data_IF_209857682928
#
_entry.id   IF_209857682928
#
_cell.length_a   1.000
_cell.length_b   1.000
_cell.length_c   1.000
_cell.angle_alpha   90.00
_cell.angle_beta   90.00
_cell.angle_gamma   90.00
#
_symmetry.space_group_name_H-M   'P 1'
#
loop_
_entity.id
_entity.type
_entity.pdbx_description
1 polymer ?
#
# COMPACT_ATOMS: atom_id res chain seq x y z
N UNK A 1 -1.86 54.05 22.23
CA UNK A 1 -1.78 53.82 20.93
C UNK A 1 -0.39 52.82 21.13
N UNK A 2 -0.48 51.32 20.89
CA UNK A 2 0.61 50.32 21.18
C UNK A 2 0.87 49.83 19.94
N UNK A 3 1.54 49.99 19.08
CA UNK A 3 1.90 49.12 17.73
C UNK A 3 3.35 48.36 18.06
N UNK A 4 3.17 46.93 18.33
CA UNK A 4 4.38 46.30 17.76
C UNK A 4 4.16 44.66 18.27
N UNK A 5 3.51 43.66 17.74
CA UNK A 5 3.91 42.22 18.42
C UNK A 5 3.87 41.64 17.07
N UNK A 6 5.27 41.06 17.04
CA UNK A 6 5.87 39.99 15.67
C UNK A 6 5.04 39.46 15.02
N UNK A 7 5.36 39.55 13.48
CA UNK A 7 5.20 39.10 12.45
C UNK A 7 6.38 37.72 12.38
N UNK A 8 5.82 36.54 13.20
CA UNK A 8 7.33 35.87 13.27
C UNK A 8 6.29 34.35 13.20
N UNK A 9 6.97 33.89 11.64
CA UNK A 9 6.56 32.10 11.86
C UNK A 9 5.62 31.70 10.73
N UNK A 10 5.61 31.73 9.72
CA UNK A 10 5.24 30.53 8.79
C UNK A 10 3.89 29.72 8.94
N UNK A 11 3.45 29.52 7.95
CA UNK A 11 2.10 28.31 7.54
C UNK A 11 0.71 28.46 8.29
N UNK A 12 -0.16 29.64 8.13
CA UNK A 12 -1.53 29.25 8.29
C UNK A 12 -2.42 29.05 7.02
N UNK A 13 -2.18 27.98 6.27
CA UNK A 13 -3.31 28.31 5.25
C UNK A 13 -4.72 27.87 5.47
N UNK A 14 -5.28 29.15 5.20
CA UNK A 14 -7.48 28.44 6.37
C UNK A 14 -7.59 27.18 5.47
N UNK A 15 -7.65 26.69 6.34
CA UNK A 15 -8.28 25.53 6.46
C UNK A 15 -9.75 25.88 5.20
N UNK A 16 -9.68 25.36 4.02
CA UNK A 16 -10.96 25.62 2.97
C UNK A 16 -11.97 24.15 3.26
N UNK A 17 -12.75 24.17 3.83
CA UNK A 17 -13.92 23.26 3.35
C UNK A 17 -14.16 22.96 2.17
N UNK A 18 -13.71 21.59 1.69
CA UNK A 18 -14.26 21.31 0.60
C UNK A 18 -14.50 19.51 0.83
N UNK A 19 -15.77 19.72 0.91
CA UNK A 19 -16.48 18.27 1.09
C UNK A 19 -16.37 17.78 -0.76
N UNK A 20 -15.87 17.13 -0.95
CA UNK A 20 -15.86 16.27 -2.10
C UNK A 20 -14.71 15.06 -1.63
N UNK A 21 -15.41 13.77 -2.53
CA UNK A 21 -14.92 12.47 -2.00
C UNK A 21 -13.66 12.46 -2.43
N UNK A 22 -12.75 13.19 -2.92
CA UNK A 22 -11.04 13.36 -3.25
C UNK A 22 -10.29 13.32 -1.93
N UNK A 23 -10.67 13.15 -0.42
CA UNK A 23 -9.93 13.38 0.46
C UNK A 23 -9.97 12.06 0.91
N UNK A 24 -10.07 11.02 0.21
CA UNK A 24 -9.45 9.30 0.89
C UNK A 24 -8.34 10.11 1.68
N UNK A 25 -9.02 9.69 3.45
CA UNK A 25 -7.32 9.75 4.22
C UNK A 25 -6.90 8.62 4.32
N UNK A 26 -5.90 8.78 4.65
CA UNK A 26 -4.79 7.43 4.81
C UNK A 26 -5.41 6.30 5.96
N UNK A 27 -5.91 5.03 5.46
CA UNK A 27 -6.62 3.83 5.59
C UNK A 27 -5.86 3.22 7.13
N UNK A 28 -4.59 3.81 7.26
CA UNK A 28 -4.21 3.15 8.55
C UNK A 28 -4.74 4.06 10.07
N UNK A 29 -5.10 3.45 10.59
CA UNK A 29 -5.94 3.97 12.19
C UNK A 29 -4.58 4.78 12.65
N UNK A 30 -5.48 6.16 13.16
CA UNK A 30 -4.95 6.84 13.71
C UNK A 30 -3.62 7.82 13.08
N UNK A 31 -3.48 7.60 11.44
CA UNK A 31 -2.49 8.62 10.79
C UNK A 31 -3.23 9.90 10.56
N UNK A 32 -5.02 9.93 9.94
CA UNK A 32 -5.21 11.60 10.14
C UNK A 32 -4.70 11.99 8.51
N UNK A 33 -3.71 11.63 8.24
CA UNK A 33 -3.14 12.68 7.06
C UNK A 33 -3.99 11.78 5.46
N UNK A 34 -3.99 12.80 4.70
CA UNK A 34 -5.05 12.23 3.30
C UNK A 34 -3.57 11.33 2.59
N UNK A 35 -4.63 10.28 1.82
CA UNK A 35 -3.60 9.28 1.36
C UNK A 35 -2.67 10.26 0.12
N UNK A 36 -1.83 9.21 -0.51
CA UNK A 36 -0.87 10.40 -1.64
C UNK A 36 -1.99 10.04 -2.77
N UNK A 37 -1.83 11.15 -3.34
CA UNK A 37 -2.65 11.18 -4.82
C UNK A 37 -1.09 11.70 -5.85
N UNK A 38 -0.81 10.69 -6.88
CA UNK A 38 -0.44 11.01 -7.99
C UNK A 38 -0.45 12.14 -9.37
N UNK A 39 0.44 12.27 -10.08
CA UNK A 39 0.35 12.88 -10.87
C UNK A 39 -1.02 13.45 -11.85
N UNK A 40 -0.95 11.88 -11.84
CA UNK A 40 -2.35 11.38 -12.87
C UNK A 40 -3.69 11.18 -12.05
N UNK A 41 -3.47 12.23 -10.81
CA UNK A 41 -4.88 12.04 -10.29
C UNK A 41 -5.49 10.37 -9.72
N UNK A 42 -4.54 9.62 -9.29
CA UNK A 42 -5.29 8.15 -8.97
C UNK A 42 -4.53 8.34 -7.64
N UNK A 43 -5.64 8.18 -6.39
CA UNK A 43 -5.69 8.07 -5.14
C UNK A 43 -4.94 6.68 -4.74
N UNK A 44 -3.90 6.74 -3.59
CA UNK A 44 -4.13 5.87 -3.15
C UNK A 44 -4.66 5.24 -1.85
N UNK A 45 -4.44 4.25 -0.91
CA UNK A 45 -5.33 3.88 0.33
C UNK A 45 -4.18 4.24 1.55
N UNK A 46 -3.43 4.91 1.64
CA UNK A 46 -2.37 4.93 2.44
C UNK A 46 -1.46 6.58 1.67
N UNK A 47 -1.00 7.37 2.95
CA UNK A 47 -0.43 8.55 2.33
C UNK A 47 0.92 8.29 2.16
N UNK A 48 1.67 7.30 2.82
CA UNK A 48 3.32 6.72 2.29
C UNK A 48 3.30 5.36 2.43
N UNK A 49 4.31 4.75 1.36
CA UNK A 49 4.75 3.70 1.81
C UNK A 49 4.81 2.79 2.98
N UNK A 50 5.85 3.37 3.84
CA UNK A 50 5.51 2.56 5.21
C UNK A 50 3.81 2.28 5.83
N UNK A 51 3.02 3.44 5.87
CA UNK A 51 2.08 3.34 6.31
C UNK A 51 1.11 2.21 5.42
N UNK A 52 1.07 2.07 3.98
CA UNK A 52 1.37 0.87 3.05
C UNK A 52 1.70 -0.50 3.89
N UNK A 53 2.92 -0.09 4.39
CA UNK A 53 3.41 -1.55 4.47
C UNK A 53 3.12 -2.12 6.20
N UNK A 54 2.69 -1.10 6.88
CA UNK A 54 2.34 -1.22 8.34
C UNK A 54 1.09 -1.59 8.43
N UNK A 55 -0.26 -1.77 7.24
CA UNK A 55 -1.18 -2.13 7.10
C UNK A 55 -0.88 -3.54 6.89
N UNK A 56 -0.07 -3.78 6.35
CA UNK A 56 -0.11 -5.35 6.21
C UNK A 56 0.15 -6.27 7.48
N UNK A 57 1.76 -5.34 8.35
CA UNK A 57 2.21 -5.82 9.81
C UNK A 57 0.93 -6.00 10.57
N UNK A 58 0.30 -5.06 10.57
CA UNK A 58 -1.13 -5.02 11.36
C UNK A 58 -2.35 -5.66 11.28
N UNK A 59 -2.35 -6.47 9.88
CA UNK A 59 -3.31 -7.14 9.51
C UNK A 59 -4.72 -6.46 9.01
N UNK A 60 -4.47 -5.14 8.81
CA UNK A 60 -5.39 -4.31 8.06
C UNK A 60 -5.71 -4.24 6.68
N UNK A 61 -4.78 -4.76 5.98
CA UNK A 61 -5.28 -5.21 4.39
C UNK A 61 -4.34 -6.57 4.75
N UNK A 62 -5.19 -7.63 3.43
CA UNK A 62 -4.53 -8.95 3.00
C UNK A 62 -3.26 -8.37 2.24
N UNK A 63 -2.15 -9.15 3.26
CA UNK A 63 -0.65 -9.20 2.19
C UNK A 63 -0.82 -9.86 0.65
N UNK A 64 -0.22 -9.48 0.05
CA UNK A 64 0.01 -10.06 -1.72
C UNK A 64 0.81 -11.74 -1.30
N UNK A 65 -0.23 -12.19 -2.05
CA UNK A 65 0.51 -14.03 -1.81
C UNK A 65 1.93 -14.19 -2.62
N UNK A 66 2.23 -13.45 -3.19
CA UNK A 66 3.41 -13.90 -3.63
C UNK A 66 4.58 -12.76 -3.16
N UNK A 67 4.69 -11.83 -2.44
CA UNK A 67 5.87 -11.25 -1.69
C UNK A 67 5.41 -10.75 -0.42
N UNK A 68 4.18 -10.91 0.01
CA UNK A 68 3.92 -10.73 1.75
C UNK A 68 4.35 -9.25 2.42
N UNK A 69 4.99 -8.67 1.21
CA UNK A 69 5.17 -7.04 1.62
C UNK A 69 4.46 -5.92 1.83
N UNK A 70 3.30 -5.83 0.78
CA UNK A 70 2.98 -5.44 0.27
C UNK A 70 1.13 -5.84 0.26
N UNK A 71 0.05 -4.77 0.49
CA UNK A 71 -1.33 -5.21 0.54
C UNK A 71 -1.45 -5.60 -1.08
N UNK A 72 -2.49 -6.32 -1.25
CA UNK A 72 -3.61 -6.53 -2.40
C UNK A 72 -3.79 -5.17 -3.08
N UNK A 73 -3.42 -5.39 -4.40
CA UNK A 73 -4.05 -4.38 -5.11
C UNK A 73 -5.47 -4.45 -5.59
N UNK A 74 -6.15 -3.22 -5.55
CA UNK A 74 -7.58 -2.82 -6.26
C UNK A 74 -7.61 -2.51 -7.17
N UNK A 75 -8.45 -2.71 -8.14
CA UNK A 75 -8.72 -2.74 -9.62
C UNK A 75 -10.44 -2.28 -9.81
N UNK A 76 -10.56 -1.11 -10.41
CA UNK A 76 -11.97 -1.44 -10.44
C UNK A 76 -12.95 -1.96 -9.36
N UNK A 77 -12.67 -2.10 -8.11
CA UNK A 77 -13.20 -1.90 -6.97
C UNK A 77 -12.89 -3.79 -6.64
N UNK A 78 -12.35 -4.49 -7.31
CA UNK A 78 -11.61 -5.57 -7.04
C UNK A 78 -10.53 -5.89 -6.61
N UNK A 79 -10.73 -6.57 -5.23
CA UNK A 79 -9.54 -7.00 -5.08
C UNK A 79 -8.54 -8.12 -5.24
N UNK A 80 -7.25 -7.57 -6.28
CA UNK A 80 -6.50 -8.73 -6.78
C UNK A 80 -5.88 -9.31 -5.90
N UNK A 81 -5.44 -10.67 -5.94
CA UNK A 81 -3.92 -11.92 -4.99
C UNK A 81 -2.93 -10.65 -4.90
N UNK A 82 -2.22 -10.25 -5.64
CA UNK A 82 -1.19 -9.60 -5.90
C UNK A 82 -0.93 -8.07 -5.46
N UNK A 83 0.07 -7.38 -4.95
CA UNK A 83 0.44 -5.90 -5.55
C UNK A 83 0.73 -5.57 -6.58
N UNK A 84 1.51 -6.05 -7.49
CA UNK A 84 1.36 -6.00 -8.70
C UNK A 84 1.31 -6.52 -9.83
N UNK A 85 1.31 -6.70 -11.07
CA UNK A 85 1.39 -7.09 -12.08
C UNK A 85 2.66 -8.01 -12.22
N UNK A 86 4.15 -7.64 -11.89
CA UNK A 86 5.25 -8.22 -11.83
C UNK A 86 4.71 -9.35 -10.51
N UNK A 87 4.19 -9.64 -9.56
CA UNK A 87 4.32 -10.51 -8.36
C UNK A 87 3.02 -11.39 -8.87
N UNK A 88 2.35 -10.98 -9.70
CA UNK A 88 0.49 -12.07 -10.50
C UNK A 88 1.89 -13.06 -11.74
N UNK A 89 2.75 -12.06 -12.53
CA UNK A 89 3.43 -13.00 -13.53
C UNK A 89 4.26 -14.10 -12.68
N UNK A 90 5.30 -13.51 -12.24
CA UNK A 90 6.04 -14.26 -10.61
C UNK A 90 5.22 -15.41 -10.61
N UNK A 91 4.13 -15.34 -9.75
CA UNK A 91 3.26 -16.27 -9.22
C UNK A 91 3.04 -17.49 -10.45
N UNK A 92 2.35 -16.99 -11.28
CA UNK A 92 2.47 -18.25 -12.50
C UNK A 92 3.61 -18.76 -12.84
N UNK A 93 4.63 -17.90 -13.13
CA UNK A 93 6.00 -18.54 -13.75
C UNK A 93 6.49 -19.93 -12.90
N UNK A 94 6.25 -19.69 -11.19
CA UNK A 94 6.69 -20.82 -10.13
C UNK A 94 5.38 -21.85 -10.09
N UNK A 95 4.44 -21.88 -10.96
CA UNK A 95 3.41 -22.74 -10.47
C UNK A 95 3.32 -23.89 -11.53
N UNK A 96 4.57 -24.00 -12.51
CA UNK A 96 5.13 -24.64 -13.69
C UNK A 96 6.23 -25.80 -12.84
N UNK A 97 7.07 -25.33 -11.37
CA UNK A 97 8.39 -25.76 -11.24
C UNK A 97 8.23 -26.53 -9.71
N UNK A 98 6.92 -26.59 -9.25
CA UNK A 98 6.92 -27.52 -7.90
C UNK A 98 6.77 -29.17 -8.21
N UNK A 99 6.33 -29.79 -9.63
CA UNK A 99 6.69 -30.79 -9.61
C UNK A 99 7.68 -31.64 -10.14
N UNK A 100 8.26 -31.00 -9.65
CA UNK A 100 10.16 -32.05 -10.06
C UNK A 100 10.80 -31.99 -8.05
N UNK A 101 10.77 -32.14 -7.46
CA UNK A 101 11.42 -32.89 -6.28
C UNK A 101 10.83 -33.51 -5.29
N UNK A 102 10.48 -34.97 -5.77
CA UNK A 102 9.88 -36.10 -4.75
C UNK A 102 10.63 -37.64 -5.56
N UNK A 103 11.10 -37.83 -6.54
CA UNK A 103 11.95 -38.98 -6.97
C UNK A 103 12.83 -39.25 -7.16
N UNK A 104 13.59 -38.33 -6.98
CA UNK A 104 15.08 -38.45 -6.69
C UNK A 104 15.97 -39.35 -5.29
N UNK A 105 15.30 -38.95 -4.48
CA UNK A 105 15.68 -39.52 -3.11
C UNK A 105 15.74 -41.25 -2.84
N UNK A 106 14.65 -42.05 -3.92
CA UNK A 106 15.17 -43.50 -3.82
C UNK A 106 15.85 -44.23 -4.42
N UNK A 107 17.21 -44.07 -4.52
CA UNK A 107 17.91 -45.07 -5.58
C UNK A 107 19.24 -45.29 -5.07
N UNK A 108 19.84 -44.93 -4.17
CA UNK A 108 21.05 -44.74 -3.37
C UNK A 108 21.22 -45.63 -1.82
N UNK A 109 20.42 -46.49 -1.65
CA UNK A 109 20.22 -47.85 -1.13
C UNK A 109 19.58 -48.79 -0.88
N UNK A 110 20.18 -49.47 -1.84
CA UNK A 110 20.13 -51.31 -1.99
C UNK A 110 20.74 -51.99 -3.00
#
# INVERSE_FOLDING_TARGET
MRCAIAYRSGQHHPQRLSTSDDDAGCRLPGCGRPAFKDEYGNVSQYCSQPHRRQAVIDGISEACLRCKIWPKNILNDKTSDFCSRACAMAAVDTGSTQHLSLVAVALIHF
#
